data_IF_422388628562
#
_entry.id   IF_422388628562
#
_cell.length_a   1.000
_cell.length_b   1.000
_cell.length_c   1.000
_cell.angle_alpha   90.00
_cell.angle_beta   90.00
_cell.angle_gamma   90.00
#
_symmetry.space_group_name_H-M   'P 1'
#
loop_
_entity.id
_entity.type
_entity.pdbx_description
1 polymer ?
#
# COMPACT_ATOMS: atom_id res chain seq x y z
N UNK A 1 -4.99 8.14 -0.95
CA UNK A 1 -4.29 6.96 -1.56
C UNK A 1 -2.67 7.12 -2.09
N UNK A 2 -1.70 6.56 -1.62
CA UNK A 2 -0.43 6.34 -1.71
C UNK A 2 0.17 5.50 -2.47
N UNK A 3 1.06 5.48 -3.75
CA UNK A 3 1.09 3.95 -4.08
C UNK A 3 3.04 4.15 -4.42
N UNK A 4 3.69 3.39 -4.64
CA UNK A 4 5.37 2.89 -4.94
C UNK A 4 5.49 1.66 -6.11
N UNK A 5 6.55 1.87 -6.59
CA UNK A 5 6.85 0.09 -7.16
C UNK A 5 7.69 -0.22 -6.45
N UNK A 6 8.08 -1.66 -6.32
CA UNK A 6 9.31 -2.51 -5.82
C UNK A 6 9.47 -3.18 -6.20
N UNK A 7 10.78 -3.59 -6.14
CA UNK A 7 11.28 -5.36 -6.68
C UNK A 7 10.65 -6.29 -6.15
N UNK A 8 10.00 -7.17 -6.85
CA UNK A 8 9.44 -8.71 -6.23
C UNK A 8 9.78 -10.29 -6.77
N UNK A 9 10.39 -10.71 -6.70
CA UNK A 9 10.48 -12.00 -7.27
C UNK A 9 9.01 -12.40 -7.69
N UNK A 10 7.95 -12.08 -7.20
CA UNK A 10 6.51 -12.64 -7.30
C UNK A 10 5.57 -11.62 -8.47
N UNK A 11 6.76 -10.90 -8.74
CA UNK A 11 6.29 -9.53 -10.37
C UNK A 11 5.09 -10.49 -10.93
N UNK A 12 5.34 -11.87 -11.06
CA UNK A 12 4.34 -13.12 -12.41
C UNK A 12 3.10 -13.36 -11.54
N UNK A 13 2.69 -13.07 -10.31
CA UNK A 13 1.92 -13.83 -9.91
C UNK A 13 0.59 -13.35 -10.60
N UNK A 14 -0.56 -13.93 -10.85
CA UNK A 14 -1.76 -14.13 -11.55
C UNK A 14 -2.86 -13.50 -10.65
N UNK A 15 -2.72 -13.19 -9.16
CA UNK A 15 -3.56 -12.86 -8.19
C UNK A 15 -3.14 -11.47 -7.80
N UNK A 16 -4.35 -10.59 -7.62
CA UNK A 16 -3.95 -9.34 -7.16
C UNK A 16 -4.27 -9.40 -5.54
N UNK A 17 -3.42 -9.21 -4.45
CA UNK A 17 -3.86 -9.65 -3.44
C UNK A 17 -4.03 -7.75 -2.62
N UNK A 18 -5.30 -7.66 -1.80
CA UNK A 18 -5.95 -6.96 -0.88
C UNK A 18 -5.96 -7.66 0.43
N UNK A 19 -5.22 -6.25 0.89
CA UNK A 19 -4.99 -6.35 2.69
C UNK A 19 -5.69 -5.23 3.12
N UNK A 20 -7.00 -6.09 4.24
CA UNK A 20 -8.12 -4.85 4.78
C UNK A 20 -7.67 -4.75 5.97
N UNK A 21 -7.09 -5.16 6.70
CA UNK A 21 -6.29 -5.09 8.23
C UNK A 21 -5.21 -4.45 8.33
N UNK A 22 -5.61 -2.71 7.54
CA UNK A 22 -4.18 -1.72 7.80
C UNK A 22 -4.27 -1.29 9.39
N UNK A 23 -3.21 -1.03 9.71
CA UNK A 23 -2.96 -0.55 11.36
C UNK A 23 -1.71 0.32 10.60
N UNK A 24 -1.84 1.88 11.62
CA UNK A 24 -0.85 2.64 11.14
C UNK A 24 0.45 2.25 12.33
N UNK A 25 1.22 2.82 12.73
CA UNK A 25 2.19 2.94 13.11
C UNK A 25 2.45 2.63 15.10
N UNK A 26 1.57 2.72 15.46
CA UNK A 26 0.57 2.74 16.47
C UNK A 26 -0.23 1.34 17.23
N UNK A 27 -0.56 1.16 15.94
CA UNK A 27 -1.43 -0.10 16.23
C UNK A 27 -2.86 -0.23 15.81
N UNK A 28 -3.31 1.06 15.58
CA UNK A 28 -4.08 1.27 15.81
C UNK A 28 -5.20 0.85 14.43
N UNK A 29 -6.39 0.30 14.33
CA UNK A 29 -7.11 -0.15 13.13
C UNK A 29 -7.15 1.24 12.00
N UNK A 30 -6.67 1.01 10.75
CA UNK A 30 -7.01 2.43 10.20
C UNK A 30 -8.14 1.62 8.82
N UNK A 31 -9.55 2.38 9.12
CA UNK A 31 -10.37 1.84 8.04
C UNK A 31 -9.82 2.41 6.36
N UNK A 32 -9.42 1.45 5.56
CA UNK A 32 -8.77 1.43 4.18
C UNK A 32 -8.17 -0.33 4.31
N UNK A 33 -7.34 0.16 3.10
CA UNK A 33 -6.71 -0.76 2.11
C UNK A 33 -5.34 -0.84 1.51
N UNK A 34 -4.96 -1.95 1.87
CA UNK A 34 -3.36 -2.14 1.02
C UNK A 34 -3.66 -3.31 -0.33
N UNK A 35 -2.93 -3.35 -1.14
CA UNK A 35 -2.48 -3.74 -2.38
C UNK A 35 -1.20 -3.51 -2.77
N UNK A 36 -1.56 -5.29 -3.71
CA UNK A 36 -0.21 -5.68 -3.61
C UNK A 36 -0.71 -5.89 -5.26
N UNK A 37 0.19 -5.29 -6.64
CA UNK A 37 -0.05 -5.08 -7.60
C UNK A 37 0.79 -5.97 -8.56
N UNK A 38 0.84 -6.98 -9.32
CA UNK A 38 2.56 -7.88 -9.80
C UNK A 38 1.93 -7.14 -10.96
N UNK A 39 3.48 -6.44 -11.56
CA UNK A 39 3.26 -5.94 -13.21
C UNK A 39 3.66 -6.60 -14.26
N UNK A 40 4.47 -8.00 -13.58
CA UNK A 40 5.04 -9.04 -15.09
C UNK A 40 6.10 -8.15 -15.13
N UNK A 41 6.70 -7.02 -14.97
CA UNK A 41 8.37 -6.38 -15.90
C UNK A 41 9.32 -6.62 -14.71
N UNK A 42 8.88 -7.12 -13.62
CA UNK A 42 10.03 -7.67 -12.01
C UNK A 42 10.03 -6.39 -11.33
N UNK A 43 8.41 -5.60 -11.04
CA UNK A 43 7.85 -4.74 -10.50
C UNK A 43 6.64 -5.28 -9.77
N UNK A 44 6.36 -4.90 -8.74
CA UNK A 44 4.75 -4.77 -8.15
C UNK A 44 4.81 -3.13 -7.50
N UNK A 45 3.36 -3.00 -8.13
CA UNK A 45 2.89 -1.88 -7.31
C UNK A 45 2.48 -2.11 -5.97
N UNK A 46 2.60 -1.41 -4.93
CA UNK A 46 2.34 -1.70 -3.53
C UNK A 46 1.78 0.06 -3.32
N UNK A 47 0.37 0.06 -2.35
CA UNK A 47 -0.42 0.88 -2.34
C UNK A 47 -1.02 0.81 -0.85
N UNK A 48 -1.36 1.85 -0.28
CA UNK A 48 -2.16 2.34 0.93
C UNK A 48 -3.30 3.30 0.50
N UNK A 49 -4.94 2.67 0.35
CA UNK A 49 -5.40 3.89 0.64
C UNK A 49 -6.55 3.57 2.45
N UNK A 50 -7.08 4.96 2.45
CA UNK A 50 -7.56 5.27 3.87
C UNK A 50 -8.82 5.60 3.18
N UNK A 51 -9.76 5.33 4.03
CA UNK A 51 -11.48 6.15 4.03
C UNK A 51 -10.92 7.80 4.34
N UNK A 52 -11.30 8.98 3.44
CA UNK A 52 -11.31 10.29 3.45
C UNK A 52 -12.85 10.63 4.40
N UNK A 53 -13.34 9.53 5.12
CA UNK A 53 -14.37 9.49 5.84
C UNK A 53 -14.33 9.75 7.26
N UNK A 54 -12.94 9.35 7.58
CA UNK A 54 -12.66 8.44 8.45
C UNK A 54 -12.24 9.93 9.58
N UNK A 55 -12.66 9.68 11.08
CA UNK A 55 -11.82 10.91 12.36
C UNK A 55 -10.62 10.28 12.09
N UNK A 56 -9.77 11.83 11.86
CA UNK A 56 -8.61 12.33 11.69
C UNK A 56 -7.69 12.10 10.70
N UNK A 57 -8.43 11.49 9.42
CA UNK A 57 -8.14 11.26 8.20
C UNK A 57 -6.96 12.60 7.84
N UNK A 58 -7.23 13.80 7.97
CA UNK A 58 -6.25 15.44 8.17
C UNK A 58 -4.85 14.95 8.56
N UNK A 59 -4.97 14.44 9.64
CA UNK A 59 -3.47 13.73 10.72
C UNK A 59 -2.85 12.57 9.89
N UNK A 60 -3.19 11.72 9.37
CA UNK A 60 -2.92 10.59 9.03
C UNK A 60 -1.61 10.83 8.02
N UNK A 61 -0.47 9.98 8.40
CA UNK A 61 0.83 9.81 7.58
C UNK A 61 0.73 8.84 6.42
N UNK A 62 0.26 8.94 5.20
CA UNK A 62 0.11 8.02 4.29
C UNK A 62 1.35 6.93 4.16
N UNK A 63 2.69 7.85 4.13
CA UNK A 63 3.71 7.38 3.81
C UNK A 63 4.60 6.76 4.96
N UNK A 64 4.06 6.75 6.32
CA UNK A 64 4.21 6.02 7.71
C UNK A 64 3.10 5.16 7.21
N UNK A 65 1.82 5.09 6.90
CA UNK A 65 0.99 4.16 6.80
C UNK A 65 1.58 2.87 5.70
N UNK A 66 1.71 3.45 4.47
CA UNK A 66 2.37 2.85 3.34
C UNK A 66 3.75 1.39 4.10
N UNK A 67 4.35 2.67 4.73
CA UNK A 67 5.67 1.85 5.49
C UNK A 67 5.02 0.62 6.24
N UNK A 68 4.31 0.78 7.61
CA UNK A 68 3.30 0.04 8.38
C UNK A 68 2.87 -1.30 7.32
N UNK A 69 2.09 -1.16 6.18
CA UNK A 69 1.80 -2.16 5.20
C UNK A 69 2.83 -2.67 4.36
N UNK A 70 4.32 -1.88 3.98
CA UNK A 70 5.20 -3.04 3.85
C UNK A 70 6.12 -3.73 4.65
N UNK A 71 6.04 -3.39 5.94
CA UNK A 71 6.46 -4.40 6.94
C UNK A 71 5.53 -5.39 7.03
N UNK A 72 4.23 -5.52 6.71
CA UNK A 72 3.07 -6.66 6.78
C UNK A 72 3.47 -7.27 5.62
N UNK A 73 3.58 -7.07 4.57
CA UNK A 73 3.84 -7.26 3.30
C UNK A 73 5.00 -8.30 2.65
N UNK A 74 6.39 -7.69 3.45
CA UNK A 74 7.76 -7.55 3.03
C UNK A 74 7.96 -9.27 2.75
N UNK A 75 7.53 -9.74 3.95
CA UNK A 75 8.37 -11.54 4.23
C UNK A 75 7.10 -12.32 2.80
N UNK A 76 6.24 -11.94 2.96
CA UNK A 76 5.38 -12.96 1.99
C UNK A 76 5.40 -12.30 0.08
N UNK A 77 5.71 -11.58 0.14
CA UNK A 77 6.01 -10.51 -1.30
C UNK A 77 7.49 -10.69 -1.60
N UNK A 78 8.87 -11.06 -0.72
CA UNK A 78 10.09 -10.88 -0.84
C UNK A 78 10.78 -9.36 -1.67
N UNK A 79 9.82 -8.25 -0.89
CA UNK A 79 9.95 -6.83 -1.63
C UNK A 79 11.23 -6.64 -1.60
N UNK A 80 11.65 -5.94 -1.91
CA UNK A 80 13.06 -5.00 -2.46
C UNK A 80 12.95 -3.87 -1.81
N UNK A 81 13.98 -2.51 -2.72
CA UNK A 81 13.70 -1.64 -2.39
C UNK A 81 12.92 -0.94 -3.35
N UNK A 82 12.40 0.27 -2.84
CA UNK A 82 11.77 1.37 -3.57
C UNK A 82 12.12 1.82 -4.81
N UNK A 83 11.60 1.30 -5.95
CA UNK A 83 12.19 1.75 -7.08
C UNK A 83 11.86 3.40 -7.37
N UNK A 84 11.00 3.90 -6.90
CA UNK A 84 10.54 5.33 -6.47
C UNK A 84 10.24 5.84 -5.76
N UNK A 85 9.98 7.35 -5.31
CA UNK A 85 9.21 7.63 -4.22
C UNK A 85 7.51 7.59 -4.22
N UNK A 86 7.57 7.48 -3.00
CA UNK A 86 5.82 7.00 -2.51
C UNK A 86 4.90 8.25 -3.45
N UNK A 87 4.73 8.03 -4.40
CA UNK A 87 3.54 9.13 -4.65
C UNK A 87 1.85 9.30 -4.23
N UNK A 88 1.62 10.28 -3.34
CA UNK A 88 0.05 10.23 -3.37
C UNK A 88 -0.72 10.83 -4.53
N UNK A 89 -2.17 10.25 -4.23
CA UNK A 89 -2.78 10.92 -5.51
C UNK A 89 -4.51 10.62 -5.02
N UNK A 90 -5.43 11.07 -5.20
CA UNK A 90 -6.60 11.35 -4.62
C UNK A 90 -7.11 10.19 -6.25
N UNK A 91 -7.66 8.87 -5.66
CA UNK A 91 -8.61 7.89 -6.49
C UNK A 91 -9.61 8.54 -6.82
N UNK A 92 -10.04 8.99 -7.71
CA UNK A 92 -11.46 9.36 -8.70
C UNK A 92 -12.41 8.59 -8.12
N UNK A 93 -13.15 8.39 -6.79
CA UNK A 93 -14.38 8.51 -6.19
C UNK A 93 -15.50 8.78 -7.32
N UNK A 94 -16.29 8.28 -7.95
CA UNK A 94 -17.49 8.86 -8.72
C UNK A 94 -18.24 9.55 -7.63
N UNK A 95 -18.84 10.17 -7.43
CA UNK A 95 -19.61 10.85 -6.92
C UNK A 95 -21.22 10.06 -6.94
#
# INVERSE_FOLDING_TARGET
AIRTYVESPRHTDRHIEACLTLRDEHGTPVPGYGWMFPCGDGTVNIGVGALSTMQGFTKLNLNSLLEAYRGLVADSWEIGENLERPRAWRLPMSA
#
